data_IF_418426896280
#
_entry.id   IF_418426896280
#
_cell.length_a   1.000
_cell.length_b   1.000
_cell.length_c   1.000
_cell.angle_alpha   90.00
_cell.angle_beta   90.00
_cell.angle_gamma   90.00
#
_symmetry.space_group_name_H-M   'P 1'
#
loop_
_entity.id
_entity.type
_entity.pdbx_description
1 polymer ?
#
# COMPACT_ATOMS: atom_id res chain seq x y z
N UNK A 1 15.84 -11.57 34.05
CA UNK A 1 16.90 -10.11 33.34
C UNK A 1 16.05 -9.56 33.52
N UNK A 2 16.58 -8.50 34.54
CA UNK A 2 16.26 -6.71 34.52
C UNK A 2 15.89 -5.86 33.40
N UNK A 3 14.63 -5.22 34.05
CA UNK A 3 14.10 -4.58 32.88
C UNK A 3 15.26 -3.33 33.04
N UNK A 4 15.80 -3.14 32.03
CA UNK A 4 16.85 -1.89 31.47
C UNK A 4 16.54 -1.27 30.31
N UNK A 5 16.56 0.32 30.00
CA UNK A 5 16.37 0.64 28.61
C UNK A 5 17.55 0.09 27.65
N UNK A 6 18.94 -0.53 28.15
CA UNK A 6 19.69 -0.80 27.05
C UNK A 6 19.43 -2.42 26.74
N UNK A 7 18.64 -3.00 27.61
CA UNK A 7 18.33 -4.48 27.74
C UNK A 7 17.27 -4.48 26.06
N UNK A 8 16.46 -3.37 26.62
CA UNK A 8 15.24 -3.35 25.62
C UNK A 8 15.97 -3.31 24.19
N UNK A 9 16.76 -2.34 24.19
CA UNK A 9 17.65 -1.81 22.58
C UNK A 9 18.24 -2.97 22.21
N UNK A 10 18.83 -3.75 23.05
CA UNK A 10 19.63 -5.07 22.47
C UNK A 10 18.75 -6.19 22.00
N UNK A 11 17.95 -6.25 22.24
CA UNK A 11 16.87 -7.29 22.36
C UNK A 11 15.80 -6.52 20.94
N UNK A 12 15.83 -5.70 20.73
CA UNK A 12 15.18 -4.60 19.29
C UNK A 12 16.77 -4.99 18.58
N UNK A 13 17.66 -4.54 18.36
CA UNK A 13 18.64 -4.63 17.62
C UNK A 13 18.87 -6.28 17.07
N UNK A 14 19.02 -7.12 18.17
CA UNK A 14 19.02 -8.83 17.89
C UNK A 14 17.98 -9.51 17.01
N UNK A 15 17.03 -8.33 17.09
CA UNK A 15 15.63 -9.26 16.53
C UNK A 15 15.47 -9.72 15.18
N UNK A 16 15.44 -11.38 14.75
CA UNK A 16 15.77 -11.44 13.47
C UNK A 16 13.89 -11.66 13.12
N UNK A 17 14.03 -12.18 11.79
CA UNK A 17 12.82 -12.55 10.91
C UNK A 17 12.18 -13.74 11.56
N UNK A 18 12.89 -14.64 12.07
CA UNK A 18 12.21 -16.22 12.62
C UNK A 18 11.36 -15.61 13.37
N UNK A 19 10.36 -16.34 13.71
CA UNK A 19 9.09 -16.67 14.71
C UNK A 19 9.45 -16.77 15.54
N UNK A 20 10.48 -17.45 16.01
CA UNK A 20 10.64 -18.28 17.85
C UNK A 20 11.30 -16.61 17.96
N UNK A 21 12.22 -16.25 17.26
CA UNK A 21 12.67 -15.04 17.94
C UNK A 21 12.08 -13.87 18.27
N UNK A 22 10.79 -13.61 17.62
CA UNK A 22 9.96 -12.73 17.61
C UNK A 22 9.02 -13.27 18.56
N UNK A 23 8.48 -14.23 18.91
CA UNK A 23 7.64 -14.75 19.60
C UNK A 23 8.56 -14.58 21.19
N UNK A 24 9.80 -15.03 21.33
CA UNK A 24 10.78 -14.55 22.81
C UNK A 24 11.14 -13.68 23.01
N UNK A 25 11.18 -12.40 22.25
CA UNK A 25 11.45 -10.97 22.59
C UNK A 25 9.50 -10.60 23.00
N UNK A 26 8.64 -10.72 21.88
CA UNK A 26 7.05 -10.81 22.50
C UNK A 26 7.14 -11.39 24.03
N UNK A 27 7.57 -12.09 24.74
CA UNK A 27 7.43 -12.66 25.70
C UNK A 27 8.02 -11.81 27.10
N UNK A 28 9.27 -11.56 26.50
CA UNK A 28 9.91 -10.94 27.89
C UNK A 28 9.55 -9.89 27.77
N UNK A 29 9.03 -9.11 26.15
CA UNK A 29 8.59 -7.81 26.50
C UNK A 29 6.73 -7.26 27.50
N UNK A 30 6.29 -8.78 27.31
CA UNK A 30 4.98 -8.59 27.78
C UNK A 30 5.22 -8.86 29.26
N UNK A 31 6.03 -9.89 29.80
CA UNK A 31 6.99 -10.00 30.97
C UNK A 31 7.02 -8.93 31.87
N UNK A 32 7.53 -7.92 31.28
CA UNK A 32 8.33 -5.77 31.37
C UNK A 32 6.77 -5.01 31.69
N UNK A 33 5.37 -5.39 31.20
CA UNK A 33 4.39 -4.79 30.89
C UNK A 33 3.98 -3.28 31.77
N UNK A 34 4.50 -3.17 32.87
CA UNK A 34 4.33 -2.34 33.43
C UNK A 34 5.44 -1.03 32.96
N UNK A 35 6.21 -1.63 31.98
CA UNK A 35 7.04 -0.61 31.16
C UNK A 35 6.42 -0.38 29.42
N UNK A 36 4.90 -0.54 29.47
CA UNK A 36 4.68 -0.55 28.58
C UNK A 36 5.01 0.97 27.45
N UNK A 37 4.66 2.34 28.12
CA UNK A 37 5.20 3.02 27.56
C UNK A 37 6.55 3.54 27.27
N UNK A 38 7.51 3.03 27.91
CA UNK A 38 8.74 3.06 27.85
C UNK A 38 9.42 2.29 26.56
N UNK A 39 8.73 1.23 26.55
CA UNK A 39 8.98 -0.02 25.66
C UNK A 39 8.75 0.36 24.30
N UNK A 40 7.63 0.58 24.10
CA UNK A 40 7.08 1.69 22.85
C UNK A 40 7.11 2.57 22.57
N UNK A 41 8.08 3.66 23.29
CA UNK A 41 8.99 4.94 22.74
C UNK A 41 10.09 4.05 22.34
N UNK A 42 11.00 3.53 23.12
CA UNK A 42 11.92 2.85 22.70
C UNK A 42 12.18 2.05 21.03
N UNK A 43 10.64 1.21 21.17
CA UNK A 43 10.66 0.17 19.88
C UNK A 43 10.49 1.79 18.95
N UNK A 44 9.89 2.52 18.86
CA UNK A 44 9.59 3.51 17.87
C UNK A 44 10.91 4.45 17.46
N UNK A 45 11.76 4.67 18.51
CA UNK A 45 13.14 5.50 17.92
C UNK A 45 13.96 4.20 17.43
N UNK A 46 14.08 2.95 17.95
CA UNK A 46 14.39 1.92 17.15
C UNK A 46 13.98 1.87 15.50
N UNK A 47 12.73 2.12 15.23
CA UNK A 47 12.89 1.57 14.21
C UNK A 47 12.11 3.08 13.24
N UNK A 48 12.57 3.98 13.60
CA UNK A 48 13.16 5.33 12.91
C UNK A 48 15.02 4.85 12.51
N UNK A 49 15.07 4.88 13.34
CA UNK A 49 16.89 4.20 13.11
C UNK A 49 17.12 3.23 12.55
N UNK A 50 15.45 1.99 11.80
CA UNK A 50 16.37 0.95 11.23
C UNK A 50 15.78 1.05 9.69
N UNK A 51 16.65 0.08 8.98
CA UNK A 51 16.64 -0.24 7.43
C UNK A 51 14.83 -0.65 7.26
N UNK A 52 14.28 -0.61 5.89
CA UNK A 52 13.04 -1.16 5.64
C UNK A 52 12.42 -3.01 6.25
N UNK A 53 14.18 -3.89 6.02
CA UNK A 53 13.67 -5.18 6.58
C UNK A 53 13.71 -4.85 8.00
N UNK A 54 14.59 -4.61 8.54
CA UNK A 54 14.33 -4.49 10.22
C UNK A 54 13.33 -3.65 10.28
N UNK A 55 12.66 -3.00 9.81
CA UNK A 55 11.07 -2.09 10.22
C UNK A 55 10.02 -3.03 10.31
N UNK A 56 10.36 -4.23 9.35
CA UNK A 56 9.10 -5.10 9.17
C UNK A 56 9.29 -6.01 10.28
N UNK A 57 10.44 -6.79 10.84
CA UNK A 57 10.60 -7.01 12.02
C UNK A 57 10.14 -6.53 12.90
N UNK A 58 10.42 -5.40 13.62
CA UNK A 58 9.80 -4.22 14.56
C UNK A 58 8.35 -4.10 14.43
N UNK A 59 7.58 -4.31 13.31
CA UNK A 59 6.29 -4.15 13.09
C UNK A 59 5.53 -5.55 13.71
N UNK A 60 6.57 -6.81 12.90
CA UNK A 60 6.11 -7.97 13.47
C UNK A 60 5.85 -8.22 14.90
N UNK A 61 6.98 -7.58 15.44
CA UNK A 61 7.13 -7.71 16.97
C UNK A 61 5.78 -6.94 17.76
N UNK A 62 5.67 -5.65 17.49
CA UNK A 62 4.62 -5.40 17.69
C UNK A 62 3.04 -5.80 17.14
N UNK A 63 3.21 -6.50 16.59
CA UNK A 63 2.01 -6.80 16.51
C UNK A 63 1.66 -8.20 17.20
N UNK A 64 2.85 -9.10 17.42
CA UNK A 64 2.92 -9.94 18.27
C UNK A 64 2.38 -9.67 19.90
N UNK A 65 2.60 -8.40 20.14
CA UNK A 65 2.88 -8.09 21.66
C UNK A 65 1.46 -7.67 21.59
N UNK A 66 0.91 -6.58 20.22
CA UNK A 66 -0.48 -6.28 20.75
C UNK A 66 -1.79 -7.34 20.71
N UNK A 67 -1.40 -8.49 19.94
CA UNK A 67 -2.51 -9.69 19.67
C UNK A 67 -2.44 -10.17 21.41
N UNK A 68 -1.17 -10.88 21.48
CA UNK A 68 -1.02 -12.00 22.89
C UNK A 68 -1.43 -10.83 23.79
N UNK A 69 -1.53 -8.97 24.22
CA UNK A 69 -2.30 -8.56 25.06
C UNK A 69 -3.31 -8.98 24.96
N UNK A 70 -3.90 -8.57 24.07
CA UNK A 70 -5.59 -8.07 23.83
C UNK A 70 -5.94 -9.77 24.34
N UNK A 71 -5.30 -11.12 23.70
CA UNK A 71 -5.88 -12.08 24.41
C UNK A 71 -5.67 -12.68 25.62
N UNK A 72 -4.47 -11.74 26.26
CA UNK A 72 -4.68 -11.92 27.84
C UNK A 72 -5.14 -10.61 28.77
N UNK A 73 -6.09 -10.36 28.13
CA UNK A 73 -7.04 -9.07 28.63
C UNK A 73 -5.68 -7.94 29.48
N UNK A 74 -4.86 -7.58 28.95
CA UNK A 74 -3.62 -6.97 29.55
C UNK A 74 -3.61 -5.42 28.45
N UNK A 75 -4.36 -4.67 28.43
CA UNK A 75 -4.43 -3.51 27.37
C UNK A 75 -3.01 -2.22 27.53
N UNK A 76 -2.28 -2.87 28.92
CA UNK A 76 -1.35 -1.57 29.01
C UNK A 76 -0.64 -1.38 27.84
N UNK A 77 0.09 -2.75 26.78
CA UNK A 77 0.81 -2.58 25.68
C UNK A 77 -0.25 -1.93 24.02
N UNK A 78 -1.76 -2.18 24.23
CA UNK A 78 -2.80 -1.49 23.28
C UNK A 78 -2.62 -0.24 23.81
N UNK A 79 -2.80 0.26 24.81
CA UNK A 79 -2.58 1.93 25.25
C UNK A 79 -1.54 2.20 24.55
N UNK A 80 -0.40 2.17 24.98
CA UNK A 80 0.96 2.50 24.91
C UNK A 80 1.16 2.54 23.16
N UNK A 81 0.89 1.44 22.73
CA UNK A 81 0.98 1.59 20.70
C UNK A 81 0.38 2.28 19.93
N UNK A 82 -1.20 2.84 20.71
CA UNK A 82 -2.22 3.40 20.39
C UNK A 82 -1.52 5.05 19.53
N UNK A 83 -1.52 5.30 20.45
CA UNK A 83 -0.48 7.17 20.21
C UNK A 83 0.06 6.54 19.03
N UNK A 84 1.23 5.71 18.76
CA UNK A 84 1.93 5.51 18.10
C UNK A 84 2.54 5.14 16.42
N UNK A 85 1.04 3.93 16.76
CA UNK A 85 1.10 2.84 15.69
C UNK A 85 1.04 3.50 14.26
N UNK A 86 0.10 4.16 14.13
CA UNK A 86 -0.48 4.50 12.77
C UNK A 86 1.37 5.83 11.89
N UNK A 87 1.73 6.72 13.25
CA UNK A 87 3.27 7.18 12.59
C UNK A 87 3.91 6.13 12.44
N UNK A 88 4.41 4.74 13.67
CA UNK A 88 5.39 3.81 13.08
C UNK A 88 4.87 2.90 11.55
N UNK A 89 3.62 2.83 11.22
CA UNK A 89 3.71 2.13 10.31
C UNK A 89 3.96 2.50 8.75
N UNK A 90 3.50 4.13 9.47
CA UNK A 90 3.50 4.75 7.93
C UNK A 90 5.62 5.02 7.64
N UNK A 91 5.84 5.37 8.88
CA UNK A 91 7.60 4.62 8.66
C UNK A 91 7.83 3.94 8.26
N UNK A 92 7.81 2.44 8.94
CA UNK A 92 8.31 1.35 8.32
C UNK A 92 7.95 0.86 6.70
N UNK A 93 6.47 1.70 6.07
CA UNK A 93 5.71 1.65 5.16
C UNK A 93 6.32 2.90 4.36
N UNK A 94 6.80 3.70 4.71
CA UNK A 94 7.45 4.82 3.58
C UNK A 94 9.24 4.55 2.89
N UNK A 95 9.58 4.04 1.39
CA UNK A 95 11.00 3.76 1.83
C UNK A 95 10.69 2.20 1.09
N UNK A 96 10.20 1.71 1.81
CA UNK A 96 9.89 -0.03 1.68
C UNK A 96 9.77 -0.34 0.21
N UNK A 97 10.24 -1.56 -0.13
CA UNK A 97 10.01 -2.09 -1.66
C UNK A 97 8.74 -3.01 -1.51
N UNK A 98 8.15 -2.96 -2.28
CA UNK A 98 6.67 -3.37 -2.71
C UNK A 98 6.42 -4.94 -1.94
N UNK A 99 7.24 -5.86 -1.88
CA UNK A 99 7.13 -7.24 -1.10
C UNK A 99 6.85 -6.70 0.50
N UNK A 100 8.18 -5.81 0.97
CA UNK A 100 7.80 -5.21 2.41
C UNK A 100 6.17 -4.56 2.50
N UNK A 101 6.12 -4.02 1.85
CA UNK A 101 4.80 -3.26 2.06
C UNK A 101 3.42 -4.17 1.37
N UNK A 102 3.40 -4.96 1.14
CA UNK A 102 2.35 -6.02 0.74
C UNK A 102 2.31 -6.73 2.13
N UNK A 103 3.67 -7.21 2.70
CA UNK A 103 3.36 -7.44 4.20
C UNK A 103 2.75 -6.62 5.32
N UNK A 104 3.19 -5.29 5.26
CA UNK A 104 3.05 -4.65 6.45
C UNK A 104 1.28 -4.32 6.01
N UNK A 105 0.94 -4.20 4.79
CA UNK A 105 -0.82 -4.13 4.54
C UNK A 105 -1.38 -5.74 4.92
N UNK A 106 -0.68 -6.88 5.27
CA UNK A 106 -1.40 -7.97 5.72
C UNK A 106 -1.44 -7.95 6.91
N UNK A 107 -0.52 -7.29 8.15
CA UNK A 107 -0.72 -6.67 9.29
C UNK A 107 -1.65 -5.85 9.61
N UNK A 108 -1.77 -4.42 8.83
CA UNK A 108 -2.94 -3.63 9.54
C UNK A 108 -4.19 -4.41 9.27
N UNK A 109 -4.39 -5.13 7.88
CA UNK A 109 -5.63 -6.08 8.04
C UNK A 109 -6.01 -7.11 8.62
N UNK A 110 -4.63 -7.61 9.51
CA UNK A 110 -4.73 -8.80 11.07
C UNK A 110 -5.51 -7.95 11.72
N UNK A 111 -4.92 -6.61 12.18
CA UNK A 111 -5.49 -5.63 13.02
C UNK A 111 -6.91 -5.26 13.14
N UNK A 112 -7.42 -5.35 11.57
CA UNK A 112 -8.77 -5.11 11.67
C UNK A 112 -9.11 -6.14 11.70
N UNK A 113 -9.41 -7.30 11.23
CA UNK A 113 -9.73 -8.51 11.44
C UNK A 113 -10.72 -9.04 13.21
N UNK A 114 -9.27 -8.71 13.61
CA UNK A 114 -9.17 -8.90 15.10
C UNK A 114 -9.59 -8.12 16.18
N UNK A 115 -9.83 -6.74 15.52
CA UNK A 115 -9.97 -5.45 16.24
C UNK A 115 -9.48 -5.52 17.05
N UNK A 116 -7.97 -5.61 16.86
CA UNK A 116 -6.58 -5.24 17.95
C UNK A 116 -6.70 -4.05 18.44
N UNK A 117 -7.02 -2.76 17.39
CA UNK A 117 -7.03 -1.22 18.19
C UNK A 117 -8.36 -0.98 17.86
N UNK A 118 -8.49 0.26 18.47
CA UNK A 118 -9.77 0.46 18.22
C UNK A 118 -10.40 1.54 16.59
N UNK A 119 -11.45 1.62 16.42
CA UNK A 119 -11.49 2.27 15.10
C UNK A 119 -11.19 3.31 14.12
N UNK A 120 -10.99 4.87 15.20
CA UNK A 120 -10.31 5.36 15.06
C UNK A 120 -8.96 5.69 14.59
N UNK A 121 -8.20 4.86 15.50
CA UNK A 121 -6.97 4.02 15.26
C UNK A 121 -6.41 3.62 14.18
N UNK A 122 -7.45 2.20 14.02
CA UNK A 122 -7.55 1.53 12.40
C UNK A 122 -7.36 2.58 11.46
N UNK A 123 -8.63 3.25 11.22
CA UNK A 123 -8.69 4.54 10.19
C UNK A 123 -7.61 5.27 10.09
N UNK A 124 -7.14 5.80 11.32
CA UNK A 124 -5.73 6.49 11.16
C UNK A 124 -4.46 5.75 10.56
N UNK A 125 -4.46 4.63 10.83
CA UNK A 125 -3.10 3.40 10.75
C UNK A 125 -3.18 3.42 8.74
N UNK A 126 -4.84 3.43 8.29
CA UNK A 126 -5.07 2.91 6.73
C UNK A 126 -5.26 4.11 5.74
N UNK A 127 -5.66 5.13 6.84
CA UNK A 127 -5.18 6.26 5.93
C UNK A 127 -4.03 6.66 5.60
N UNK A 128 -3.01 6.38 6.54
CA UNK A 128 -1.66 6.88 6.43
C UNK A 128 -1.03 6.10 5.56
N UNK A 129 -1.21 4.89 5.48
CA UNK A 129 -0.76 3.80 4.29
C UNK A 129 -1.25 4.36 3.39
N UNK A 130 -2.72 4.35 3.24
CA UNK A 130 -3.21 4.80 1.91
C UNK A 130 -2.64 6.23 1.24
N UNK A 131 -2.47 7.02 2.03
CA UNK A 131 -1.76 8.96 1.91
C UNK A 131 -0.05 8.51 1.49
N UNK A 132 0.64 7.28 1.66
CA UNK A 132 1.91 7.30 1.16
C UNK A 132 1.76 6.35 0.04
N UNK A 133 0.48 5.40 -0.20
CA UNK A 133 0.17 4.71 -1.78
C UNK A 133 0.46 6.32 -2.85
N UNK A 134 -0.90 7.10 -2.06
CA UNK A 134 -1.52 8.37 -2.99
C UNK A 134 -0.40 8.88 -3.00
N UNK A 135 0.38 9.29 -2.20
CA UNK A 135 1.86 10.09 -2.38
C UNK A 135 2.56 9.62 -3.52
N UNK A 136 2.81 8.41 -3.61
CA UNK A 136 3.81 7.59 -4.13
C UNK A 136 3.01 7.53 -5.95
N UNK A 137 1.63 7.67 -5.96
CA UNK A 137 0.73 7.69 -7.03
C UNK A 137 0.41 9.26 -7.39
N UNK A 138 0.69 9.75 -6.52
CA UNK A 138 -0.08 11.60 -6.38
C UNK A 138 0.94 12.56 -7.59
N UNK A 139 0.57 12.09 -8.94
CA UNK A 139 0.02 12.20 -9.72
C UNK A 139 -1.68 11.72 -9.51
N UNK A 140 -2.27 12.52 -8.59
CA UNK A 140 -3.80 12.81 -8.77
C UNK A 140 -4.22 11.50 -7.69
N UNK A 141 -5.62 12.19 -6.48
CA UNK A 141 -6.31 12.24 -5.72
C UNK A 141 -7.72 11.36 -6.33
N UNK A 142 -8.33 10.90 -5.50
CA UNK A 142 -9.58 9.94 -5.78
C UNK A 142 -11.00 10.52 -5.14
N UNK A 143 -11.56 9.76 -5.55
CA UNK A 143 -13.18 9.66 -5.31
C UNK A 143 -13.62 8.69 -6.28
N UNK A 144 -14.44 7.59 -6.00
CA UNK A 144 -15.53 7.12 -5.21
C UNK A 144 -16.39 6.24 -6.15
N UNK A 145 -16.76 4.79 -5.84
CA UNK A 145 -17.88 4.06 -6.32
C UNK A 145 -18.00 3.29 -7.30
N UNK A 146 -17.95 1.89 -6.97
CA UNK A 146 -18.75 0.55 -7.48
C UNK A 146 -18.07 -0.04 -8.38
N UNK A 147 -17.80 -1.15 -8.04
CA UNK A 147 -18.24 -2.36 -8.73
C UNK A 147 -17.70 -3.93 -8.88
N UNK A 148 -18.30 -4.80 -8.31
CA UNK A 148 -17.99 -6.03 -7.96
C UNK A 148 -17.50 -6.76 -8.59
N UNK A 149 -16.71 -7.31 -9.88
CA UNK A 149 -15.50 -8.05 -10.25
C UNK A 149 -14.31 -7.68 -10.83
N UNK A 150 -13.80 -6.93 -9.51
CA UNK A 150 -12.39 -6.62 -9.38
C UNK A 150 -11.60 -7.80 -9.05
N UNK A 151 -11.36 -9.40 -9.25
CA UNK A 151 -9.87 -9.72 -8.87
C UNK A 151 -9.07 -9.01 -9.12
N UNK A 152 -8.49 -8.91 -7.39
CA UNK A 152 -7.31 -8.44 -7.03
C UNK A 152 -6.23 -8.41 -8.57
N UNK A 153 -5.36 -7.01 -8.67
CA UNK A 153 -4.05 -6.69 -8.88
C UNK A 153 -4.02 -5.46 -9.97
N UNK A 154 -4.02 -3.84 -9.08
CA UNK A 154 -3.95 -2.69 -10.31
C UNK A 154 -5.01 -2.18 -10.35
N UNK A 155 -5.11 -1.00 -10.02
CA UNK A 155 -6.29 -0.27 -10.64
C UNK A 155 -5.80 0.53 -11.97
N UNK A 156 -6.41 -0.23 -13.19
CA UNK A 156 -6.23 0.22 -14.62
C UNK A 156 -5.81 2.01 -14.61
N UNK A 157 -4.46 2.46 -14.91
CA UNK A 157 -4.39 3.75 -14.99
C UNK A 157 -5.48 4.73 -16.12
N UNK A 158 -5.71 5.86 -15.34
CA UNK A 158 -6.79 6.57 -16.11
C UNK A 158 -6.81 6.64 -17.39
N UNK A 159 -5.90 6.88 -17.92
CA UNK A 159 -5.19 7.47 -19.26
C UNK A 159 -5.87 5.89 -20.37
N UNK A 160 -5.61 4.25 -19.51
CA UNK A 160 -5.96 3.50 -20.11
C UNK A 160 -7.61 2.79 -19.79
N UNK A 161 -8.05 3.99 -19.11
CA UNK A 161 -9.97 3.24 -18.78
C UNK A 161 -10.72 3.29 -19.75
N UNK A 162 -10.56 4.12 -20.86
CA UNK A 162 -11.42 3.72 -22.16
C UNK A 162 -11.28 3.06 -22.90
N UNK A 163 -9.97 2.40 -22.79
CA UNK A 163 -9.90 0.92 -23.44
C UNK A 163 -10.16 -0.43 -22.78
N UNK A 164 -10.42 -0.31 -21.57
CA UNK A 164 -11.32 -1.60 -20.97
C UNK A 164 -12.37 -2.02 -21.43
N UNK A 165 -13.59 -1.02 -21.37
CA UNK A 165 -14.82 -1.48 -22.18
C UNK A 165 -14.41 -1.95 -23.74
N UNK A 166 -13.81 -1.64 -23.85
CA UNK A 166 -13.18 -1.80 -26.00
C UNK A 166 -12.79 -3.12 -25.41
N UNK A 167 -11.40 -3.69 -24.99
CA UNK A 167 -11.33 -5.20 -24.72
C UNK A 167 -12.25 -6.00 -23.95
N UNK A 168 -12.99 -5.59 -23.19
CA UNK A 168 -13.88 -6.69 -22.61
C UNK A 168 -15.11 -7.02 -23.78
N UNK A 169 -15.69 -6.08 -24.31
CA UNK A 169 -16.61 -6.06 -25.60
C UNK A 169 -16.12 -6.91 -27.15
N UNK A 170 -14.28 -7.15 -26.95
CA UNK A 170 -13.88 -7.91 -27.89
C UNK A 170 -13.70 -9.59 -27.30
N UNK A 171 -13.27 -9.56 -26.22
CA UNK A 171 -13.30 -10.85 -25.37
C UNK A 171 -14.40 -11.07 -25.31
N UNK A 172 -15.94 -10.60 -24.69
CA UNK A 172 -17.00 -11.39 -25.21
C UNK A 172 -17.53 -11.84 -26.62
N UNK A 173 -16.99 -10.77 -27.78
CA UNK A 173 -17.64 -11.12 -29.11
C UNK A 173 -16.62 -12.37 -29.63
N UNK A 174 -15.78 -12.52 -29.27
CA UNK A 174 -14.59 -13.71 -29.65
C UNK A 174 -14.64 -14.99 -28.80
N UNK A 175 -15.37 -14.72 -27.63
CA UNK A 175 -16.00 -15.76 -26.58
C UNK A 175 -17.14 -16.33 -27.58
N UNK A 176 -18.25 -15.61 -28.22
CA UNK A 176 -19.44 -15.91 -28.41
C UNK A 176 -19.25 -16.76 -30.12
N UNK A 177 -18.32 -16.17 -30.70
CA UNK A 177 -18.21 -16.31 -31.74
C UNK A 177 -17.33 -17.64 -32.46
N UNK A 178 -16.51 -17.79 -31.46
CA UNK A 178 -15.87 -19.11 -31.36
C UNK A 178 -16.82 -20.40 -31.04
N UNK A 179 -17.94 -20.80 -31.21
CA UNK A 179 -18.65 -21.51 -30.90
C UNK A 179 -19.43 -21.80 -32.45
N UNK A 180 -20.07 -20.50 -32.47
CA UNK A 180 -20.53 -20.39 -34.24
C UNK A 180 -20.13 -20.68 -35.48
N UNK A 181 -19.21 -20.41 -35.21
CA UNK A 181 -17.68 -20.34 -36.56
C UNK A 181 -17.09 -22.02 -36.68
N UNK A 182 -16.97 -22.86 -34.79
CA UNK A 182 -16.95 -24.19 -35.09
C UNK A 182 -17.93 -24.77 -35.39
N UNK A 183 -19.13 -24.52 -35.09
CA UNK A 183 -20.14 -25.06 -35.83
C UNK A 183 -20.26 -24.94 -36.80
N UNK A 184 -20.51 -24.32 -37.81
CA UNK A 184 -20.85 -23.63 -39.38
C UNK A 184 -19.62 -24.85 -40.02
N UNK A 185 -18.16 -24.95 -39.41
CA UNK A 185 -17.17 -25.60 -40.23
C UNK A 185 -17.17 -27.03 -40.15
N UNK A 186 -17.62 -27.24 -39.17
CA UNK A 186 -18.36 -29.02 -38.90
C UNK A 186 -19.71 -29.26 -39.96
N UNK A 187 -20.71 -28.56 -39.92
CA UNK A 187 -21.75 -28.59 -40.88
C UNK A 187 -21.01 -28.83 -42.30
N UNK A 188 -19.96 -27.40 -42.67
CA UNK A 188 -19.99 -27.65 -43.97
C UNK A 188 -18.55 -28.66 -44.32
N UNK A 189 -17.43 -29.21 -43.08
CA UNK A 189 -17.32 -30.48 -43.74
C UNK A 189 -17.97 -31.67 -43.74
N UNK A 190 -18.99 -31.71 -43.02
CA UNK A 190 -19.88 -32.90 -43.24
C UNK A 190 -20.45 -33.18 -44.66
N UNK A 191 -20.74 -31.71 -44.69
CA UNK A 191 -21.70 -31.72 -46.08
C UNK A 191 -20.55 -31.97 -47.23
N UNK A 192 -19.28 -32.00 -47.07
CA UNK A 192 -18.63 -32.01 -48.47
C UNK A 192 -17.43 -33.29 -47.76
N UNK A 193 -17.93 -34.06 -47.60
CA UNK A 193 -17.15 -35.41 -46.87
C UNK A 193 -17.28 -36.11 -48.04
N UNK A 194 -16.58 -37.07 -48.63
CA UNK A 194 -16.95 -37.34 -50.17
C UNK A 194 -17.55 -39.04 -49.35
N UNK A 195 -17.34 -39.47 -48.52
CA UNK A 195 -17.74 -40.57 -47.60
C UNK A 195 -19.05 -40.95 -47.12
N UNK A 196 -19.66 -39.11 -47.30
CA UNK A 196 -20.75 -39.21 -46.39
C UNK A 196 -21.91 -39.70 -47.47
N UNK A 197 -22.82 -40.93 -47.22
CA UNK A 197 -23.63 -41.72 -48.26
C UNK A 197 -24.60 -40.53 -48.30
N UNK A 198 -24.89 -39.85 -49.89
CA UNK A 198 -25.82 -39.41 -50.33
C UNK A 198 -27.29 -39.06 -49.49
N UNK A 199 -27.84 -38.22 -48.89
CA UNK A 199 -29.12 -38.22 -48.45
C UNK A 199 -30.17 -38.33 -49.30
N UNK A 200 -31.79 -38.76 -49.69
CA UNK A 200 -32.81 -38.28 -49.87
C UNK A 200 -32.81 -36.68 -50.10
N UNK A 201 -33.27 -36.43 -51.61
CA UNK A 201 -33.34 -35.09 -52.23
C UNK A 201 -34.40 -33.97 -50.94
N UNK A 202 -35.07 -34.54 -50.25
CA UNK A 202 -35.55 -33.21 -49.23
C UNK A 202 -34.64 -33.45 -47.78
N UNK A 203 -33.99 -34.50 -47.43
CA UNK A 203 -33.00 -34.41 -46.42
C UNK A 203 -31.94 -33.85 -46.56
N UNK A 204 -31.16 -33.61 -47.96
CA UNK A 204 -30.23 -32.91 -48.80
C UNK A 204 -30.48 -31.20 -48.47
N UNK A 205 -32.05 -31.00 -48.86
CA UNK A 205 -32.19 -29.43 -49.52
C UNK A 205 -32.28 -28.71 -47.42
N UNK A 206 -32.67 -29.68 -46.96
CA UNK A 206 -33.09 -29.28 -45.52
C UNK A 206 -31.81 -29.76 -44.90
N UNK A 207 -31.05 -29.93 -45.15
CA UNK A 207 -29.03 -30.06 -44.65
C UNK A 207 -28.44 -28.79 -45.05
N UNK A 208 -28.47 -28.58 -46.48
CA UNK A 208 -28.34 -27.37 -46.93
C UNK A 208 -29.13 -25.92 -46.36
N UNK A 209 -30.32 -25.77 -46.00
CA UNK A 209 -30.84 -24.90 -45.49
C UNK A 209 -30.23 -24.60 -43.95
N UNK A 210 -29.89 -25.92 -43.14
CA UNK A 210 -29.55 -25.68 -42.03
C UNK A 210 -27.72 -24.98 -41.90
N UNK A 211 -27.11 -25.35 -43.02
CA UNK A 211 -25.85 -25.17 -43.03
C UNK A 211 -25.81 -23.79 -43.41
N UNK A 212 -26.39 -23.01 -44.62
CA UNK A 212 -26.81 -21.34 -44.96
C UNK A 212 -26.79 -20.79 -43.42
N UNK A 213 -28.34 -21.44 -42.81
CA UNK A 213 -28.12 -20.68 -41.24
C UNK A 213 -26.94 -20.35 -40.44
N UNK A 214 -26.48 -21.65 -40.20
CA UNK A 214 -25.17 -21.93 -39.49
C UNK A 214 -24.20 -21.00 -39.74
N UNK A 215 -23.85 -20.59 -41.33
CA UNK A 215 -23.06 -19.87 -41.85
C UNK A 215 -23.52 -18.24 -41.92
N UNK A 216 -24.75 -17.87 -41.64
CA UNK A 216 -24.74 -16.29 -41.79
C UNK A 216 -24.78 -16.17 -40.09
N UNK A 217 -25.33 -17.04 -39.34
CA UNK A 217 -24.84 -16.81 -37.45
C UNK A 217 -23.26 -16.64 -37.58
N UNK A 218 -22.43 -17.34 -38.52
CA UNK A 218 -21.00 -17.34 -38.00
C UNK A 218 -20.50 -16.18 -38.57
N UNK A 219 -21.18 -15.32 -39.67
CA UNK A 219 -20.57 -14.54 -40.78
C UNK A 219 -21.34 -12.94 -39.92
N UNK A 220 -22.35 -13.06 -38.89
CA UNK A 220 -22.62 -12.34 -37.92
C UNK A 220 -21.43 -12.15 -36.51
N UNK A 221 -21.47 -12.77 -35.96
CA UNK A 221 -20.65 -12.88 -35.12
C UNK A 221 -19.19 -12.57 -35.47
N UNK A 222 -18.31 -13.00 -36.67
CA UNK A 222 -17.73 -12.50 -36.79
C UNK A 222 -17.30 -11.10 -37.17
N UNK A 223 -18.28 -10.52 -38.13
CA UNK A 223 -18.46 -9.41 -38.27
C UNK A 223 -18.57 -8.53 -36.76
N UNK A 224 -19.30 -9.17 -35.56
CA UNK A 224 -19.28 -8.35 -34.68
C UNK A 224 -17.66 -8.14 -33.99
N UNK A 225 -16.78 -9.43 -34.30
CA UNK A 225 -15.38 -9.40 -33.92
C UNK A 225 -14.45 -8.52 -34.27
N UNK A 226 -14.33 -7.86 -35.65
CA UNK A 226 -14.62 -7.23 -36.69
C UNK A 226 -14.39 -5.56 -36.15
N UNK A 227 -15.56 -5.38 -35.82
CA UNK A 227 -16.21 -4.16 -35.18
C UNK A 227 -15.58 -3.85 -34.21
N UNK A 228 -15.71 -4.66 -33.08
CA UNK A 228 -14.76 -4.58 -31.60
C UNK A 228 -13.35 -4.38 -31.76
N UNK A 229 -12.95 -5.08 -32.64
CA UNK A 229 -11.32 -5.22 -32.46
C UNK A 229 -10.92 -3.47 -33.37
N UNK A 230 -11.57 -3.58 -34.71
CA UNK A 230 -11.64 -1.88 -35.15
C UNK A 230 -11.82 -0.79 -33.77
N UNK A 231 -12.91 -0.70 -33.40
CA UNK A 231 -12.92 -0.26 -32.21
C UNK A 231 -11.92 -0.25 -31.29
N UNK A 232 -11.27 -0.69 -30.66
CA UNK A 232 -10.32 -1.41 -29.77
C UNK A 232 -8.72 -0.76 -30.68
N UNK A 233 -8.76 -0.94 -32.13
CA UNK A 233 -7.61 -0.11 -32.43
C UNK A 233 -7.69 1.32 -32.77
N UNK A 234 -8.99 1.88 -32.56
CA UNK A 234 -8.62 3.16 -32.85
C UNK A 234 -8.69 4.24 -31.63
N UNK A 235 -9.30 3.03 -30.28
CA UNK A 235 -8.60 4.22 -29.34
C UNK A 235 -7.30 3.59 -28.69
N UNK A 236 -6.97 2.43 -28.79
CA UNK A 236 -5.41 2.81 -29.06
C UNK A 236 -4.32 3.64 -29.81
N UNK A 237 -4.42 3.72 -30.86
CA UNK A 237 -4.38 4.78 -31.72
C UNK A 237 -4.44 6.65 -31.70
N UNK A 238 -5.33 6.53 -30.64
CA UNK A 238 -5.95 8.04 -30.13
C UNK A 238 -4.71 8.11 -28.88
N UNK A 239 -4.67 7.19 -28.10
CA UNK A 239 -3.75 7.27 -27.20
C UNK A 239 -2.13 7.15 -27.10
N UNK A 240 -2.00 6.96 -28.26
CA UNK A 240 -0.67 7.05 -28.88
C UNK A 240 -0.27 8.11 -29.62
N UNK A 241 -1.42 8.85 -30.23
CA UNK A 241 -1.26 10.15 -31.23
C UNK A 241 -1.05 11.24 -29.71
N UNK A 242 -1.97 10.54 -28.61
CA UNK A 242 -2.04 11.71 -27.12
C UNK A 242 -0.73 11.23 -26.36
N UNK A 243 0.10 10.63 -26.71
CA UNK A 243 1.49 10.47 -26.30
C UNK A 243 2.36 11.09 -26.99
N UNK A 244 2.27 10.73 -28.35
CA UNK A 244 3.81 11.52 -29.33
C UNK A 244 3.16 13.19 -29.42
N UNK A 245 1.81 13.59 -29.12
CA UNK A 245 1.75 15.22 -29.05
C UNK A 245 2.53 15.71 -28.15
N UNK A 246 2.41 14.96 -26.43
CA UNK A 246 3.04 15.45 -25.23
C UNK A 246 4.14 15.40 -25.39
N UNK A 247 5.19 14.37 -26.23
CA UNK A 247 6.49 14.09 -26.34
C UNK A 247 7.74 15.50 -26.97
N UNK A 248 7.08 15.56 -28.56
CA UNK A 248 7.03 16.50 -28.85
C UNK A 248 6.68 18.05 -27.97
N UNK A 249 6.03 18.12 -27.50
CA UNK A 249 5.96 19.09 -26.78
C UNK A 249 7.24 19.15 -25.40
N UNK A 250 7.03 18.31 -25.00
CA UNK A 250 8.57 18.00 -23.56
C UNK A 250 9.71 18.52 -24.33
N UNK A 251 9.85 17.83 -25.80
CA UNK A 251 11.08 18.24 -26.75
C UNK A 251 11.84 19.50 -26.62
N UNK A 252 10.34 19.82 -27.04
CA UNK A 252 10.44 21.37 -27.32
C UNK A 252 10.65 22.65 -26.10
N UNK A 253 10.01 22.12 -25.04
CA UNK A 253 10.33 22.73 -23.64
C UNK A 253 11.99 22.31 -22.98
N UNK A 254 12.47 21.27 -23.82
CA UNK A 254 13.90 20.97 -23.27
C UNK A 254 14.79 21.73 -24.06
N UNK A 255 14.31 22.39 -25.27
CA UNK A 255 15.58 22.95 -26.47
C UNK A 255 14.87 24.33 -25.36
N UNK A 256 14.10 24.98 -25.00
CA UNK A 256 13.64 26.20 -24.66
C UNK A 256 14.64 26.57 -23.25
N UNK A 257 14.67 25.34 -22.55
CA UNK A 257 15.35 25.76 -21.38
C UNK A 257 17.02 25.17 -21.51
N UNK A 258 17.43 24.64 -22.13
CA UNK A 258 18.52 24.63 -22.57
C UNK A 258 19.10 25.67 -23.33
N UNK A 259 18.63 26.40 -24.24
CA UNK A 259 18.46 27.92 -24.63
C UNK A 259 18.61 28.96 -23.58
N UNK A 260 17.77 29.21 -22.97
CA UNK A 260 17.92 29.99 -21.49
C UNK A 260 18.77 29.86 -20.96
N UNK A 261 19.36 28.65 -20.21
CA UNK A 261 20.31 28.57 -19.88
C UNK A 261 21.48 28.82 -20.25
N UNK A 262 21.67 28.40 -21.38
CA UNK A 262 23.37 28.97 -22.13
C UNK A 262 23.08 30.56 -22.13
N UNK A 263 21.93 31.47 -22.73
CA UNK A 263 21.90 32.60 -22.70
C UNK A 263 22.31 33.08 -20.84
N UNK A 264 21.62 32.31 -20.13
CA UNK A 264 22.19 32.78 -18.87
C UNK A 264 23.37 32.41 -18.25
N UNK A 265 23.78 31.67 -18.64
CA UNK A 265 25.82 31.54 -18.29
C UNK A 265 25.96 32.28 -19.20
N UNK A 266 25.77 32.65 -20.53
CA UNK A 266 26.75 33.80 -21.26
C UNK A 266 26.86 35.31 -20.37
N UNK A 267 25.64 35.52 -20.17
CA UNK A 267 25.28 36.94 -19.14
C UNK A 267 25.92 36.94 -17.91
N UNK A 268 25.87 35.59 -17.31
CA UNK A 268 26.93 35.28 -16.10
C UNK A 268 27.88 35.84 -16.04
N UNK A 269 28.36 35.01 -17.03
CA UNK A 269 30.35 35.18 -17.88
C UNK A 269 30.52 36.76 -18.37
N UNK A 270 29.73 37.44 -18.24
CA UNK A 270 30.13 38.48 -18.96
C UNK A 270 29.74 39.32 -17.85
N UNK A 271 28.93 39.15 -16.70
CA UNK A 271 28.91 40.07 -15.23
C UNK A 271 30.42 39.58 -14.54
N UNK A 272 30.97 38.84 -14.78
CA UNK A 272 32.06 38.13 -14.08
C UNK A 272 33.20 38.68 -14.60
N UNK A 273 33.25 38.95 -15.65
CA UNK A 273 34.26 39.44 -16.58
C UNK A 273 34.35 40.77 -16.59
N UNK A 274 33.39 41.55 -16.29
CA UNK A 274 32.81 43.34 -16.03
C UNK A 274 34.08 42.98 -14.52
N UNK A 275 33.36 42.18 -13.73
CA UNK A 275 33.75 42.47 -12.27
C UNK A 275 35.81 42.32 -12.36
N UNK A 276 36.13 40.89 -13.00
CA UNK A 276 37.59 40.84 -13.19
C UNK A 276 38.50 42.23 -13.74
N UNK A 277 37.76 42.53 -15.01
CA UNK A 277 38.15 44.19 -15.42
C UNK A 277 37.77 44.89 -14.38
N UNK A 278 37.14 45.14 -13.46
CA UNK A 278 36.90 46.54 -13.20
C UNK A 278 37.85 46.53 -11.59
N UNK A 279 37.98 45.27 -10.93
CA UNK A 279 38.79 44.52 -10.06
C UNK A 279 40.50 45.40 -10.36
N UNK A 280 40.90 45.00 -11.91
CA UNK A 280 42.48 45.15 -12.25
C UNK A 280 42.62 46.42 -12.47
N UNK A 281 41.74 47.30 -12.84
CA UNK A 281 42.08 48.43 -13.28
C UNK A 281 42.37 49.48 -11.81
N UNK A 282 41.52 48.96 -10.24
CA UNK A 282 42.04 49.42 -9.24
C UNK A 282 43.21 48.73 -8.29
N UNK A 283 43.83 47.99 -9.03
CA UNK A 283 44.76 47.27 -8.78
C UNK A 283 45.99 47.37 -9.68
N UNK A 284 46.66 48.39 -9.72
CA UNK A 284 47.74 48.68 -10.10
C UNK A 284 48.26 50.06 -9.62
N UNK A 285 50.23 49.40 -8.88
CA UNK A 285 50.59 49.88 -7.55
C UNK A 285 51.45 51.27 -8.44
N UNK A 286 51.21 52.15 -6.96
CA UNK A 286 52.19 52.85 -6.77
C UNK A 286 53.11 52.62 -5.82
N UNK A 287 54.54 52.00 -6.51
CA UNK A 287 55.56 52.78 -6.83
C UNK A 287 56.39 53.70 -5.76
N UNK A 288 56.36 54.20 -4.37
CA UNK A 288 57.02 55.13 -3.81
C UNK A 288 58.10 54.96 -3.05
N UNK A 289 59.20 54.54 -3.51
CA UNK A 289 60.49 54.11 -2.18
C UNK A 289 60.06 56.17 -1.90
N UNK A 290 60.51 56.04 -0.77
CA UNK A 290 61.37 57.61 -0.02
C UNK A 290 60.90 57.11 1.28
N UNK A 291 61.65 57.08 2.34
CA UNK A 291 61.43 56.56 3.78
C UNK A 291 61.24 57.99 4.69
N UNK A 292 61.43 58.05 5.98
CA UNK A 292 60.33 58.17 7.24
C UNK A 292 59.91 59.21 7.76
N UNK A 293 58.90 59.28 8.77
CA UNK A 293 58.62 60.37 9.78
C UNK A 293 57.97 61.55 9.40
N UNK A 294 56.62 61.20 9.49
CA UNK A 294 55.43 61.87 10.85
C UNK A 294 54.31 61.69 10.50
N UNK A 295 53.28 62.32 12.23
CA UNK A 295 52.38 62.49 11.83
C UNK A 295 51.23 61.89 11.79
N UNK A 296 50.58 61.37 12.69
CA UNK A 296 48.75 60.92 12.72
C UNK A 296 48.07 61.38 11.69
N UNK A 297 47.09 60.64 11.45
CA UNK A 297 45.24 61.14 11.57
C UNK A 297 44.84 60.07 10.86
N UNK A 298 43.91 59.20 11.30
CA UNK A 298 42.89 58.38 10.64
C UNK A 298 41.63 58.97 10.87
N UNK A 299 40.68 59.32 9.19
CA UNK A 299 39.24 59.89 9.60
C UNK A 299 38.84 58.69 9.38
N UNK A 300 37.12 59.00 10.12
CA UNK A 300 36.31 58.31 10.71
C UNK A 300 35.42 57.35 9.67
N UNK A 301 34.48 55.92 9.85
CA UNK A 301 33.76 55.08 9.33
C UNK A 301 32.55 56.01 9.18
N UNK A 302 32.40 55.17 8.20
CA UNK A 302 30.67 55.92 7.87
C UNK A 302 29.60 54.49 8.68
N UNK A 303 29.27 54.79 8.72
CA UNK A 303 27.66 54.36 9.91
C UNK A 303 26.61 53.52 8.72
N UNK A 304 26.24 52.05 9.00
CA UNK A 304 25.64 51.94 8.31
C UNK A 304 23.77 51.60 8.69
N UNK A 305 23.39 52.03 7.92
CA UNK A 305 21.84 52.23 7.71
C UNK A 305 21.07 51.36 8.01
N UNK A 306 20.16 50.57 8.57
CA UNK A 306 19.37 49.52 8.59
C UNK A 306 17.89 49.41 8.27
N UNK A 307 17.50 48.26 7.31
CA UNK A 307 16.70 48.15 6.21
C UNK A 307 15.43 48.80 7.20
N UNK A 308 14.31 49.43 7.06
CA UNK A 308 13.41 49.35 7.48
C UNK A 308 12.20 49.45 5.91
N UNK A 309 11.24 48.10 5.84
CA UNK A 309 10.80 47.92 5.23
C UNK A 309 9.08 49.17 4.74
N UNK A 310 8.71 50.18 4.52
CA UNK A 310 7.23 50.51 4.14
C UNK A 310 6.53 49.54 4.04
N UNK A 311 5.60 50.27 4.29
CA UNK A 311 3.79 49.46 4.72
C UNK A 311 3.29 48.84 3.19
N UNK A 312 2.31 48.04 2.98
CA UNK A 312 1.38 47.67 2.43
C UNK A 312 0.34 47.81 2.79
N UNK A 313 -0.24 48.47 2.08
CA UNK A 313 -2.17 48.67 2.41
C UNK A 313 -2.36 47.71 2.04
N UNK A 314 -4.08 47.12 2.40
CA UNK A 314 -4.34 45.96 2.48
C UNK A 314 -5.70 45.83 1.38
N UNK A 315 -5.94 44.96 0.60
CA UNK A 315 -7.24 44.80 -0.19
C UNK A 315 -7.37 43.01 -0.34
N UNK A 316 -8.23 42.87 0.76
CA UNK A 316 -9.27 41.74 0.50
C UNK A 316 -10.10 41.35 1.99
N UNK A 317 -11.45 41.02 2.00
CA UNK A 317 -11.96 41.03 3.05
C UNK A 317 -12.61 39.29 3.60
N UNK A 318 -11.87 39.71 4.92
CA UNK A 318 -12.47 38.25 5.64
C UNK A 318 -13.40 38.74 6.86
N UNK A 319 -14.97 38.96 6.73
CA UNK A 319 -16.21 39.16 7.69
C UNK A 319 -16.42 38.07 8.64
N UNK A 320 -16.17 37.95 10.25
CA UNK A 320 -16.89 37.45 10.92
C UNK A 320 -17.47 38.37 11.90
N UNK A 321 -18.60 38.03 12.28
CA UNK A 321 -18.97 39.08 13.67
C UNK A 321 -19.02 38.51 14.76
N UNK A 322 -18.72 39.95 15.99
CA UNK A 322 -19.22 39.73 16.90
C UNK A 322 -20.67 39.48 17.58
N UNK A 323 -20.71 39.01 18.66
CA UNK A 323 -21.89 39.63 19.78
C UNK A 323 -20.86 40.08 21.05
N UNK A 324 -22.04 41.58 21.04
CA UNK A 324 -22.21 42.11 22.06
C UNK A 324 -22.82 41.61 23.64
N UNK A 325 -22.67 41.74 24.92
CA UNK A 325 -23.40 41.82 25.94
C UNK A 325 -24.66 43.20 26.29
N UNK A 326 -25.72 42.63 26.54
CA UNK A 326 -26.73 42.99 27.54
C UNK A 326 -27.66 42.54 27.39
N UNK A 327 -28.84 42.54 28.76
CA UNK A 327 -28.93 42.42 29.92
C UNK A 327 -29.81 41.56 30.06
N UNK A 328 -29.95 40.97 31.77
CA UNK A 328 -30.80 41.12 32.45
C UNK A 328 -32.58 39.79 32.55
N UNK A 329 -32.79 39.37 33.51
CA UNK A 329 -33.72 38.36 34.10
C UNK A 329 -34.06 37.32 34.07
N UNK A 330 -33.84 36.59 35.61
CA UNK A 330 -34.00 37.17 36.76
C UNK A 330 -34.03 35.47 37.63
N UNK A 331 -33.56 35.63 39.03
CA UNK A 331 -34.32 34.55 39.60
C UNK A 331 -33.31 33.19 39.78
N UNK A 332 -32.77 32.97 41.03
CA UNK A 332 -32.41 31.67 41.78
C UNK A 332 -33.03 31.62 43.11
N UNK A 333 -33.43 30.05 43.54
CA UNK A 333 -32.75 29.85 44.58
C UNK A 333 -32.70 28.23 44.28
N UNK A 334 -31.14 27.39 44.31
CA UNK A 334 -30.85 27.17 45.77
C UNK A 334 -30.64 26.14 46.53
N UNK A 335 -29.83 24.96 47.08
CA UNK A 335 -29.90 23.98 47.67
C UNK A 335 -30.25 22.39 47.63
N UNK A 336 -29.13 21.36 47.59
CA UNK A 336 -28.49 21.51 48.20
C UNK A 336 -28.56 19.99 49.17
N UNK A 337 -27.28 18.85 49.06
CA UNK A 337 -26.46 18.03 49.86
C UNK A 337 -27.55 16.37 50.43
N UNK A 338 -26.25 15.56 49.99
CA UNK A 338 -26.09 14.52 50.97
C UNK A 338 -27.06 13.35 51.79
N UNK A 339 -27.04 12.35 50.95
CA UNK A 339 -26.78 11.18 51.77
C UNK A 339 -26.56 9.70 51.18
N UNK A 340 -25.57 8.84 51.96
CA UNK A 340 -24.78 7.90 51.53
C UNK A 340 -26.06 6.83 52.93
N UNK A 341 -25.58 5.53 53.21
CA UNK A 341 -24.90 4.49 52.68
C UNK A 341 -25.59 3.03 52.49
N UNK A 342 -25.34 1.56 52.20
CA UNK A 342 -25.27 -0.12 53.11
C UNK A 342 -24.50 -0.43 52.25
N UNK A 343 -24.09 -2.11 52.17
CA UNK A 343 -23.06 -2.55 52.87
C UNK A 343 -22.98 -4.27 52.49
N UNK A 344 -21.79 -4.73 53.33
CA UNK A 344 -21.42 -6.35 53.11
C UNK A 344 -20.95 -7.04 52.38
N UNK A 345 -20.09 -7.98 52.90
CA UNK A 345 -19.26 -8.65 53.12
C UNK A 345 -18.68 -9.91 52.71
N UNK A 346 -17.56 -10.04 53.70
CA UNK A 346 -16.98 -11.51 53.40
C UNK A 346 -16.60 -12.97 52.60
N UNK A 347 -15.47 -13.19 52.22
CA UNK A 347 -14.21 -13.70 53.44
C UNK A 347 -13.95 -15.28 53.04
N UNK A 348 -12.79 -15.72 52.87
CA UNK A 348 -12.37 -17.16 53.18
C UNK A 348 -11.08 -17.41 52.26
N UNK A 349 -9.81 -17.50 52.67
CA UNK A 349 -8.72 -18.98 53.29
C UNK A 349 -8.53 -19.62 52.41
N UNK A 350 -7.35 -19.91 52.80
CA UNK A 350 -6.07 -21.05 52.11
C UNK A 350 -6.58 -22.25 52.21
N UNK A 351 -5.91 -23.48 52.42
CA UNK A 351 -4.10 -23.52 51.04
C UNK A 351 -4.01 -25.00 50.75
N UNK A 352 -2.56 -25.84 50.79
CA UNK A 352 -1.73 -25.97 50.20
C UNK A 352 -1.22 -27.17 49.19
N UNK A 353 -0.25 -27.25 48.85
CA UNK A 353 0.69 -28.32 48.80
C UNK A 353 0.95 -29.53 47.36
N UNK A 354 2.20 -29.62 46.77
CA UNK A 354 3.42 -30.25 47.06
C UNK A 354 4.81 -30.37 46.10
N UNK A 355 5.90 -29.90 46.32
CA UNK A 355 6.69 -30.45 45.56
C UNK A 355 6.56 -31.77 44.32
N UNK A 356 7.45 -31.92 43.19
CA UNK A 356 8.77 -32.98 43.03
C UNK A 356 9.28 -32.41 42.23
N UNK A 357 10.51 -32.61 42.36
CA UNK A 357 12.32 -32.93 41.41
C UNK A 357 12.29 -33.80 40.42
N UNK A 358 12.81 -33.90 39.26
CA UNK A 358 13.84 -34.61 38.97
C UNK A 358 14.70 -33.99 37.75
N UNK A 359 15.92 -33.49 37.66
CA UNK A 359 17.21 -34.00 37.42
C UNK A 359 17.22 -34.08 35.86
N UNK A 360 18.34 -34.07 35.38
CA UNK A 360 19.60 -34.51 34.55
C UNK A 360 19.18 -34.90 33.13
N UNK A 361 19.47 -34.77 32.11
CA UNK A 361 21.16 -34.82 31.72
C UNK A 361 21.37 -33.86 30.71
N UNK A 362 22.74 -33.77 30.60
CA UNK A 362 23.93 -34.04 29.64
C UNK A 362 23.81 -33.74 28.15
N UNK A 363 24.31 -32.53 27.63
CA UNK A 363 25.95 -32.52 27.06
C UNK A 363 26.15 -32.74 25.64
N UNK A 364 26.60 -32.49 24.96
CA UNK A 364 27.58 -32.85 23.00
C UNK A 364 26.43 -32.76 22.26
N UNK A 365 27.02 -32.93 21.09
CA UNK A 365 27.81 -31.85 20.44
C UNK A 365 27.50 -31.77 18.96
N UNK A 366 28.40 -30.63 18.55
CA UNK A 366 28.73 -30.26 17.07
C UNK A 366 28.03 -31.27 15.67
N UNK A 367 27.80 -30.89 14.58
CA UNK A 367 27.54 -31.54 13.36
C UNK A 367 27.17 -31.02 12.61
N UNK A 368 27.71 -30.42 11.77
CA UNK A 368 27.54 -29.88 9.85
C UNK A 368 27.23 -31.12 8.89
N UNK A 369 26.11 -31.35 8.76
CA UNK A 369 26.08 -31.54 7.10
C UNK A 369 25.31 -31.19 5.94
N UNK A 370 25.92 -30.51 5.43
CA UNK A 370 25.06 -30.61 4.09
C UNK A 370 24.44 -31.72 3.44
N UNK A 371 23.30 -31.99 2.91
CA UNK A 371 23.46 -33.26 1.98
C UNK A 371 21.94 -32.52 0.84
N UNK A 372 21.68 -32.95 -0.56
CA UNK A 372 21.01 -32.58 -1.57
C UNK A 372 20.74 -33.88 -1.51
N UNK A 373 19.31 -34.36 -1.65
CA UNK A 373 18.07 -35.40 -2.74
C UNK A 373 16.69 -35.14 -2.25
N UNK A 374 16.05 -35.53 -2.77
CA UNK A 374 15.36 -35.81 -3.97
C UNK A 374 14.26 -35.93 -4.15
N UNK A 375 13.30 -35.32 -5.12
CA UNK A 375 11.28 -35.62 -4.94
C UNK A 375 11.48 -37.22 -5.50
N UNK A 376 10.56 -37.57 -4.95
CA UNK A 376 9.83 -39.12 -5.56
C UNK A 376 8.41 -38.91 -4.56
N UNK A 377 7.69 -39.05 -5.69
CA UNK A 377 6.16 -39.28 -5.76
C UNK A 377 5.92 -40.58 -5.18
N UNK A 378 4.91 -41.12 -4.33
CA UNK A 378 4.75 -42.06 -3.61
C UNK A 378 3.28 -42.28 -4.40
N UNK A 379 2.74 -43.09 -4.59
CA UNK A 379 1.63 -43.69 -5.22
C UNK A 379 -0.01 -44.12 -4.22
N UNK A 380 0.03 -43.23 -2.60
CA UNK A 380 -0.70 -43.58 -2.15
C UNK A 380 -1.92 -42.99 -1.75
N UNK A 381 -2.11 -41.31 -2.27
CA UNK A 381 -3.03 -40.63 -2.52
C UNK A 381 -3.86 -41.00 -2.86
N UNK A 382 -4.46 -41.74 -3.51
CA UNK A 382 -5.46 -42.07 -4.13
C UNK A 382 -6.95 -43.37 -3.53
N UNK A 383 -6.42 -43.73 -2.03
CA UNK A 383 -6.96 -44.76 -1.29
C UNK A 383 -7.87 -43.58 -0.53
N UNK A 384 -8.64 -42.85 -0.21
CA UNK A 384 -9.46 -41.70 0.18
C UNK A 384 -10.39 -41.32 -0.26
N UNK A 385 -10.76 -41.55 -1.58
CA UNK A 385 -11.55 -41.50 -2.08
C UNK A 385 -12.70 -42.21 -2.36
N UNK A 386 -12.35 -44.12 -2.26
CA UNK A 386 -12.79 -44.97 -2.81
C UNK A 386 -13.71 -45.34 -1.41
N UNK A 387 -14.52 -44.72 -0.51
CA UNK A 387 -15.24 -44.70 0.99
C UNK A 387 -16.60 -44.00 0.39
N UNK A 388 -17.68 -44.71 -0.27
CA UNK A 388 -19.02 -43.82 -0.66
C UNK A 388 -19.50 -43.55 0.29
N UNK A 389 -20.52 -42.15 0.07
CA UNK A 389 -21.89 -42.38 0.79
C UNK A 389 -22.83 -41.54 -0.58
N UNK A 390 -23.77 -42.30 -1.58
CA UNK A 390 -24.49 -41.64 -2.43
C UNK A 390 -25.98 -41.75 -2.41
N UNK A 391 -26.25 -40.25 -2.21
CA UNK A 391 -27.40 -39.83 -1.58
C UNK A 391 -28.67 -41.33 -2.08
N UNK A 392 -29.35 -41.72 -1.14
CA UNK A 392 -30.69 -42.43 -1.03
C UNK A 392 -31.60 -41.99 -2.56
N UNK A 393 -31.61 -40.74 -3.01
CA UNK A 393 -32.14 -40.30 -3.97
C UNK A 393 -32.01 -40.18 -5.38
N UNK A 394 -30.51 -40.80 -4.99
CA UNK A 394 -29.84 -40.71 -6.93
C UNK A 394 -30.41 -42.30 -6.88
N UNK A 395 -29.82 -43.25 -6.08
CA UNK A 395 -30.46 -44.83 -6.36
C UNK A 395 -31.82 -44.84 -6.63
N UNK A 396 -32.83 -44.24 -6.40
CA UNK A 396 -34.16 -44.29 -6.30
C UNK A 396 -34.83 -43.51 -8.05
N UNK A 397 -34.50 -42.60 -8.43
CA UNK A 397 -34.13 -42.09 -9.91
C UNK A 397 -33.92 -42.92 -10.81
N UNK A 398 -33.04 -44.08 -10.57
CA UNK A 398 -32.18 -44.98 -11.45
C UNK A 398 -33.06 -46.07 -11.35
N UNK A 399 -33.36 -46.17 -10.88
CA UNK A 399 -34.65 -47.34 -10.50
C UNK A 399 -35.85 -47.14 -11.06
N UNK A 400 -36.51 -46.21 -11.47
CA UNK A 400 -37.62 -45.49 -11.74
C UNK A 400 -37.36 -45.66 -13.82
N UNK A 401 -36.26 -45.28 -13.66
CA UNK A 401 -35.64 -45.26 -15.60
C UNK A 401 -35.21 -46.70 -16.50
N UNK A 402 -35.20 -47.86 -15.44
CA UNK A 402 -34.63 -49.22 -15.78
C UNK A 402 -35.61 -50.14 -15.96
N UNK A 403 -36.97 -50.05 -15.59
CA UNK A 403 -38.14 -50.85 -16.17
C UNK A 403 -38.69 -50.21 -17.61
N UNK A 404 -38.91 -51.27 -18.43
CA UNK A 404 -39.53 -50.59 -19.90
C UNK A 404 -41.65 -50.54 -19.54
#
# INVERSE_FOLDING_TARGET
MAYTDDAVKAKLSALNETQEGIVTVAQWVMFHRRHADRTAQLWLQKLRESPAGKRLNLIYLANEVAQQSKVRRKDDFLIAFSPIIAEATAIAYKGASNDIQQKLRRVVEVWRQRNIFELPIQEAVEARVDELDKSRSSGKKPLLGGSLFSSSSGSIPPELQPLAPLQVALSKATMSSGTSVTTANTEYEKMHDPNTPLPTPPVHAARLSQLLKSLANAESSVSEIIKSRQSLIDGLEKLLDTNRSALAKEQSLMTQLSERKAETEAKKREVEDGIMRGLSADSSPVAHNGDPSAGESEPPRPEVEALTPPPVEALTPVGSPKPETQDQSGIHPFMSLENDPHESDAGSTLPPGLVSSNTQSGSDSNGVSSKKRKVVHGEDDYAAFAGGDLDADVAELLRQESNP
#
